data_IF_642461741465
#
_entry.id   IF_642461741465
#
_cell.length_a   1.000
_cell.length_b   1.000
_cell.length_c   1.000
_cell.angle_alpha   90.00
_cell.angle_beta   90.00
_cell.angle_gamma   90.00
#
_symmetry.space_group_name_H-M   'P 1'
#
loop_
_entity.id
_entity.type
_entity.pdbx_description
1 polymer ?
#
# COMPACT_ATOMS: atom_id res chain seq x y z
N UNK A 1 10.35 -7.33 -3.92
CA UNK A 1 9.94 -7.58 -5.09
C UNK A 1 10.52 -7.11 -6.20
N UNK A 2 10.24 -5.11 -6.29
CA UNK A 2 10.18 -4.70 -7.30
C UNK A 2 12.03 -4.47 -7.72
N UNK A 3 13.13 -5.36 -7.27
CA UNK A 3 14.46 -5.17 -7.75
C UNK A 3 14.95 -6.07 -8.58
N UNK A 4 13.68 -7.21 -8.58
CA UNK A 4 14.04 -8.01 -10.00
C UNK A 4 13.12 -7.92 -11.33
N UNK A 5 12.57 -6.61 -11.20
CA UNK A 5 11.31 -6.38 -12.28
C UNK A 5 12.69 -5.54 -13.69
N UNK A 6 12.05 -5.67 -15.12
CA UNK A 6 13.32 -5.37 -15.96
C UNK A 6 13.17 -4.12 -15.88
N UNK A 7 14.58 -3.32 -16.15
CA UNK A 7 15.55 -1.83 -16.33
C UNK A 7 14.38 -1.00 -16.77
N UNK A 8 14.10 -1.30 -17.79
CA UNK A 8 12.95 -0.37 -18.29
C UNK A 8 11.77 -0.03 -17.11
N UNK A 9 11.43 -0.83 -16.36
CA UNK A 9 10.25 -0.61 -15.13
C UNK A 9 10.63 0.24 -14.15
N UNK A 10 11.91 0.58 -14.32
CA UNK A 10 12.87 1.40 -12.92
C UNK A 10 12.21 2.53 -12.69
N UNK A 11 11.64 3.81 -13.65
CA UNK A 11 10.72 4.71 -13.17
C UNK A 11 9.39 3.97 -13.85
N UNK A 12 8.77 3.66 -14.22
CA UNK A 12 7.55 2.91 -14.56
C UNK A 12 6.80 1.96 -13.15
N UNK A 13 6.82 0.88 -13.32
CA UNK A 13 5.63 -0.05 -12.26
C UNK A 13 6.44 0.02 -10.86
N UNK A 14 8.13 0.05 -11.26
CA UNK A 14 8.88 -0.07 -9.79
C UNK A 14 8.63 0.83 -9.05
N UNK A 15 8.47 2.08 -9.77
CA UNK A 15 8.47 3.41 -9.07
C UNK A 15 7.15 3.65 -8.53
N UNK A 16 6.10 3.04 -8.92
CA UNK A 16 5.35 3.39 -8.74
C UNK A 16 4.52 2.66 -7.62
N UNK A 17 5.01 1.27 -7.35
CA UNK A 17 4.72 0.46 -6.40
C UNK A 17 5.79 0.67 -5.26
N UNK A 18 6.94 1.19 -5.33
CA UNK A 18 7.84 1.45 -4.29
C UNK A 18 6.99 3.15 -3.56
N UNK A 19 6.86 3.95 -4.46
CA UNK A 19 6.44 5.25 -3.31
C UNK A 19 4.80 4.71 -2.74
N UNK A 20 3.93 3.83 -3.40
CA UNK A 20 2.45 3.51 -2.91
C UNK A 20 3.25 2.81 -1.21
N UNK A 21 4.12 1.64 -1.40
CA UNK A 21 4.40 1.22 -0.38
C UNK A 21 4.94 2.12 1.12
N UNK A 22 5.83 3.27 0.22
CA UNK A 22 6.68 3.72 1.47
C UNK A 22 5.42 5.03 2.07
N UNK A 23 4.60 5.28 1.29
CA UNK A 23 3.28 6.30 1.57
C UNK A 23 2.41 5.72 2.92
N UNK A 24 2.39 4.35 3.23
CA UNK A 24 1.41 3.61 4.28
C UNK A 24 1.74 4.23 5.35
N UNK A 25 3.50 3.99 5.72
CA UNK A 25 3.91 3.75 7.12
C UNK A 25 4.21 5.36 7.52
N UNK A 26 4.51 6.32 6.45
CA UNK A 26 4.95 7.78 6.44
C UNK A 26 3.08 8.15 7.14
N UNK A 27 2.45 8.31 6.10
CA UNK A 27 1.11 8.81 6.78
C UNK A 27 0.40 8.34 8.17
N UNK A 28 0.62 7.38 8.32
CA UNK A 28 0.28 6.48 10.21
C UNK A 28 1.29 7.76 10.69
N UNK A 29 2.56 7.33 10.34
CA UNK A 29 3.60 8.03 11.12
C UNK A 29 3.04 9.85 11.54
N UNK A 30 3.13 10.46 10.24
CA UNK A 30 1.95 11.67 10.53
C UNK A 30 1.04 11.99 11.17
N UNK A 31 -0.07 11.45 10.69
CA UNK A 31 -1.13 10.83 11.30
C UNK A 31 -0.66 10.92 13.74
N UNK A 32 -0.19 10.02 13.60
CA UNK A 32 0.11 9.82 14.98
C UNK A 32 0.62 11.07 15.88
N UNK A 33 1.77 11.83 14.90
CA UNK A 33 2.15 13.35 15.22
C UNK A 33 1.17 14.28 15.48
N UNK A 34 -0.63 14.14 15.30
CA UNK A 34 -1.19 14.91 15.20
C UNK A 34 -1.77 15.14 16.84
N UNK A 35 -2.16 16.11 16.61
CA UNK A 35 -2.88 16.36 18.64
C UNK A 35 -4.40 15.96 18.94
N UNK A 36 -5.08 15.59 17.91
CA UNK A 36 -6.13 15.26 17.66
C UNK A 36 -6.64 13.76 17.15
N UNK A 37 -7.61 13.12 17.72
CA UNK A 37 -7.94 12.17 16.82
C UNK A 37 -8.37 12.21 15.76
N UNK A 38 -9.23 13.01 15.84
CA UNK A 38 -9.87 13.36 14.31
C UNK A 38 -9.08 13.39 13.20
N UNK A 39 -8.29 14.40 13.52
CA UNK A 39 -6.61 14.36 12.02
C UNK A 39 -6.33 12.95 12.17
N UNK A 40 -6.00 12.24 13.67
CA UNK A 40 -5.03 10.83 13.32
C UNK A 40 -6.12 10.34 12.39
N UNK A 41 -7.33 10.15 12.25
CA UNK A 41 -8.32 9.46 11.52
C UNK A 41 -7.95 9.45 10.57
N UNK A 42 -7.73 11.02 10.08
CA UNK A 42 -7.89 11.64 8.80
C UNK A 42 -6.57 11.08 8.26
N UNK A 43 -5.61 10.93 8.91
CA UNK A 43 -3.96 10.65 8.08
C UNK A 43 -4.51 8.62 8.10
N UNK A 44 -4.76 8.27 9.03
CA UNK A 44 -5.32 6.60 8.65
C UNK A 44 -6.23 6.87 7.92
N UNK A 45 -7.24 7.10 7.38
CA UNK A 45 -7.88 6.94 5.78
C UNK A 45 -7.38 7.55 5.16
N UNK A 46 -6.06 8.23 4.85
CA UNK A 46 -4.85 8.17 4.21
C UNK A 46 -4.38 7.73 4.04
N UNK A 47 -3.85 6.69 4.64
CA UNK A 47 -3.03 5.35 4.87
C UNK A 47 -3.65 4.20 4.39
N UNK A 48 -5.16 4.30 4.49
CA UNK A 48 -5.88 3.79 4.14
C UNK A 48 -6.86 4.14 3.20
N UNK A 49 -7.28 4.87 3.01
CA UNK A 49 -7.90 5.76 2.15
C UNK A 49 -6.97 6.11 1.30
N UNK A 50 -6.43 5.19 0.34
CA UNK A 50 -7.25 4.85 -0.75
C UNK A 50 -8.34 3.30 -0.70
N UNK A 51 -9.22 3.94 -0.10
CA UNK A 51 -10.43 2.72 0.01
C UNK A 51 -11.12 2.35 -0.87
N UNK A 52 -11.22 1.25 -1.14
CA UNK A 52 -12.06 0.52 -2.14
C UNK A 52 -11.59 0.67 -3.76
N UNK A 53 -10.81 1.77 -4.11
CA UNK A 53 -9.99 1.85 -5.70
C UNK A 53 -8.72 2.84 -5.32
N UNK A 54 -7.76 2.75 -4.58
CA UNK A 54 -6.56 3.22 -5.00
C UNK A 54 -5.45 3.07 -4.44
N UNK A 55 -3.98 3.77 -4.29
CA UNK A 55 -2.44 3.56 -3.28
C UNK A 55 -2.86 1.50 -2.65
N UNK A 56 -3.25 1.38 -1.69
CA UNK A 56 -3.66 -0.30 -1.43
C UNK A 56 -3.88 -0.96 -2.75
N UNK A 57 -5.17 -0.34 -2.85
CA UNK A 57 -5.81 -0.97 -4.30
C UNK A 57 -4.87 -0.81 -5.41
N UNK A 58 -4.00 0.76 -5.42
CA UNK A 58 -2.82 0.28 -6.48
C UNK A 58 -2.04 -0.14 -6.54
N UNK A 59 -1.45 -0.73 -5.05
CA UNK A 59 -0.37 -1.62 -4.88
C UNK A 59 -0.60 -3.43 -5.51
N UNK A 60 -2.32 -3.22 -4.94
CA UNK A 60 -2.87 -4.46 -5.52
C UNK A 60 -3.02 -5.30 -6.43
N UNK A 61 -3.58 -3.73 -7.30
CA UNK A 61 -3.33 -3.89 -9.39
C UNK A 61 -2.14 -4.15 -9.20
N UNK A 62 -1.34 -3.07 -9.18
CA UNK A 62 0.12 -2.86 -9.59
C UNK A 62 0.53 -4.20 -9.35
N UNK A 63 0.21 -5.40 -7.94
CA UNK A 63 1.11 -6.65 -7.80
C UNK A 63 0.41 -7.52 -8.77
N UNK A 64 -1.13 -7.56 -9.12
CA UNK A 64 -1.74 -8.19 -10.45
C UNK A 64 -1.47 -8.01 -11.88
N UNK A 65 -1.05 -6.58 -12.39
CA UNK A 65 -0.48 -5.87 -13.50
C UNK A 65 1.18 -6.88 -12.97
N UNK A 66 1.95 -6.43 -11.87
CA UNK A 66 3.15 -7.24 -11.87
C UNK A 66 3.04 -8.93 -12.25
N UNK A 67 2.13 -9.48 -12.30
CA UNK A 67 1.98 -11.01 -12.35
C UNK A 67 1.44 -11.16 -13.91
N UNK A 68 0.73 -10.34 -13.97
CA UNK A 68 0.17 -10.30 -15.68
C UNK A 68 1.65 -10.57 -16.56
N UNK A 69 2.34 -9.28 -16.02
CA UNK A 69 3.47 -8.98 -17.49
C UNK A 69 4.71 -10.35 -16.78
N UNK A 70 4.54 -11.41 -16.09
CA UNK A 70 5.43 -12.78 -15.66
C UNK A 70 7.03 -11.58 -14.81
N UNK A 71 6.58 -10.27 -14.18
CA UNK A 71 6.99 -10.28 -12.96
C UNK A 71 7.61 -10.57 -11.58
N UNK A 72 6.78 -11.18 -11.63
CA UNK A 72 6.47 -12.06 -10.04
C UNK A 72 5.80 -13.10 -10.36
N UNK A 73 5.64 -14.45 -9.73
CA UNK A 73 5.10 -15.70 -9.85
C UNK A 73 3.71 -15.37 -9.26
N UNK A 74 2.55 -16.19 -9.40
CA UNK A 74 1.61 -16.45 -8.75
C UNK A 74 1.66 -16.27 -6.90
N UNK A 75 2.69 -17.06 -6.25
CA UNK A 75 2.94 -16.86 -4.67
C UNK A 75 3.16 -16.09 -4.55
N UNK A 76 4.11 -14.83 -5.08
CA UNK A 76 4.50 -13.27 -4.61
C UNK A 76 3.48 -12.93 -4.86
N UNK A 77 2.39 -12.78 -5.86
CA UNK A 77 1.63 -12.18 -5.94
C UNK A 77 0.61 -12.21 -4.57
N UNK A 78 0.21 -13.41 -4.52
CA UNK A 78 -0.16 -14.05 -3.16
C UNK A 78 -0.41 -13.37 -2.02
N UNK A 79 1.45 -13.34 -1.55
CA UNK A 79 2.01 -12.98 -0.27
C UNK A 79 1.92 -11.34 -0.33
N UNK A 80 2.24 -10.52 -1.47
CA UNK A 80 2.06 -9.49 -1.40
C UNK A 80 0.63 -8.97 -0.95
N UNK A 81 -0.54 -9.28 -1.49
CA UNK A 81 -2.09 -9.71 -1.59
C UNK A 81 -1.87 -9.46 0.26
N UNK A 82 -2.05 -10.80 0.54
CA UNK A 82 -2.03 -11.18 2.05
C UNK A 82 -1.42 -9.80 2.92
N UNK A 83 -0.61 -9.51 2.70
CA UNK A 83 -0.06 -8.54 3.57
C UNK A 83 -0.45 -6.74 3.57
N UNK A 84 -1.04 -7.21 1.99
CA UNK A 84 -1.82 -5.64 2.20
C UNK A 84 -2.92 -5.51 3.06
N UNK A 85 -3.61 -6.83 2.92
CA UNK A 85 -4.72 -7.03 3.79
C UNK A 85 -4.93 -6.72 4.79
N UNK A 86 -3.35 -7.88 5.29
CA UNK A 86 -3.17 -7.47 6.82
C UNK A 86 -3.20 -6.00 7.18
N UNK A 87 -2.08 -5.58 6.51
CA UNK A 87 -1.88 -3.87 6.88
C UNK A 87 -3.11 -2.76 7.06
N UNK A 88 -4.18 -3.33 5.66
CA UNK A 88 -5.58 -2.88 5.81
C UNK A 88 -6.47 -3.05 7.41
N UNK A 89 -6.34 -4.31 7.35
CA UNK A 89 -7.47 -4.60 8.16
C UNK A 89 -6.73 -4.33 10.01
N UNK A 90 -5.24 -4.03 10.08
CA UNK A 90 -4.66 -3.50 11.28
C UNK A 90 -5.26 -1.93 11.33
N UNK A 91 -5.27 -0.79 10.53
CA UNK A 91 -5.30 0.53 10.78
C UNK A 91 -6.59 0.46 10.76
N UNK A 92 -7.86 -0.15 9.99
CA UNK A 92 -8.83 0.00 10.03
C UNK A 92 -9.22 -0.28 11.23
N UNK A 93 -8.98 -1.07 12.23
CA UNK A 93 -9.07 -1.54 13.88
C UNK A 93 -8.89 -0.79 14.60
N UNK A 94 -7.67 0.20 14.30
CA UNK A 94 -7.13 0.91 14.99
C UNK A 94 -7.95 2.36 15.11
N UNK A 95 -8.72 2.98 13.24
CA UNK A 95 -9.44 4.30 13.44
C UNK A 95 -10.65 3.53 14.17
N UNK A 96 -11.08 2.43 14.37
CA UNK A 96 -12.57 2.46 15.01
C UNK A 96 -12.25 2.81 16.57
N UNK A 97 -10.99 2.28 17.00
CA UNK A 97 -10.49 2.46 18.17
C UNK A 97 -9.89 4.01 18.92
N UNK A 98 -9.98 4.96 17.68
CA UNK A 98 -9.77 6.61 17.65
C UNK A 98 -11.30 7.21 17.76
#
# INVERSE_FOLDING_TARGET
VTRYFPKEELYGLSSQMRRAAVSIPSNVAEGFRRRHNKEFQQFLNIALGSSALGSSAELETQAVIAKELSYIDGKKEEELIDLIDYICRMASNLIKKL
#
